data_IF_219404280614
#
_entry.id   IF_219404280614
#
_cell.length_a   1.000
_cell.length_b   1.000
_cell.length_c   1.000
_cell.angle_alpha   90.00
_cell.angle_beta   90.00
_cell.angle_gamma   90.00
#
_symmetry.space_group_name_H-M   'P 1'
#
loop_
_entity.id
_entity.type
_entity.pdbx_description
1 polymer ?
#
# COMPACT_ATOMS: atom_id res chain seq x y z
N UNK A 1 -9.83 25.54 -1.90
CA UNK A 1 -8.25 24.91 -1.42
C UNK A 1 -8.22 25.47 -0.17
N UNK A 2 -8.37 26.82 -0.03
CA UNK A 2 -7.14 27.34 1.30
C UNK A 2 -8.04 27.15 2.66
N UNK A 3 -9.58 26.77 3.10
CA UNK A 3 -9.66 26.20 4.36
C UNK A 3 -9.77 24.42 4.47
N UNK A 4 -9.19 23.96 3.53
CA UNK A 4 -8.57 22.67 3.63
C UNK A 4 -7.50 22.16 3.84
N UNK A 5 -6.34 23.26 3.22
CA UNK A 5 -5.17 23.30 4.06
C UNK A 5 -5.26 23.77 5.59
N UNK A 6 -5.90 24.81 6.20
CA UNK A 6 -5.64 25.38 7.10
C UNK A 6 -6.64 24.04 8.09
N UNK A 7 -7.51 23.47 7.91
CA UNK A 7 -8.27 22.19 8.03
C UNK A 7 -7.03 21.38 8.74
N UNK A 8 -6.48 20.85 7.50
CA UNK A 8 -5.29 19.69 7.90
C UNK A 8 -4.50 20.22 8.91
N UNK A 9 -3.68 21.26 8.35
CA UNK A 9 -2.81 22.04 9.19
C UNK A 9 -2.80 22.14 10.56
N UNK A 10 -4.14 22.15 10.79
CA UNK A 10 -4.43 22.49 12.16
C UNK A 10 -5.06 21.43 12.83
N UNK A 11 -5.82 20.13 12.12
CA UNK A 11 -5.59 18.95 12.66
C UNK A 11 -4.29 18.28 12.63
N UNK A 12 -3.35 18.63 12.40
CA UNK A 12 -1.82 17.59 12.79
C UNK A 12 -1.36 18.73 13.70
N UNK A 13 -1.76 19.91 14.48
CA UNK A 13 -0.64 20.70 15.29
C UNK A 13 -2.16 20.71 16.41
N UNK A 14 -3.26 19.43 16.49
CA UNK A 14 -4.05 19.24 17.38
C UNK A 14 -2.73 18.20 18.83
N UNK A 15 -1.96 17.93 17.88
CA UNK A 15 -1.33 16.67 18.27
C UNK A 15 -0.52 17.98 19.88
N UNK A 16 -0.21 19.08 19.22
CA UNK A 16 1.38 19.56 20.34
C UNK A 16 0.47 20.93 21.03
N UNK A 17 -0.82 20.99 20.23
CA UNK A 17 -1.40 22.13 20.67
C UNK A 17 -3.15 21.96 20.60
N UNK A 18 -3.70 20.97 21.89
CA UNK A 18 -4.91 20.73 21.80
C UNK A 18 -6.11 22.11 21.73
N UNK A 19 -5.77 22.91 21.78
CA UNK A 19 -6.70 24.47 21.68
C UNK A 19 -6.61 24.40 19.88
N UNK A 20 -5.96 24.07 18.96
CA UNK A 20 -5.98 24.55 17.64
C UNK A 20 -7.13 23.47 16.93
N UNK A 21 -8.04 22.48 18.38
CA UNK A 21 -9.33 21.43 17.85
C UNK A 21 -10.58 22.41 17.39
N UNK A 22 -10.61 23.57 18.31
CA UNK A 22 -11.65 24.03 17.26
C UNK A 22 -11.87 24.54 15.83
N UNK A 23 -10.46 25.32 15.69
CA UNK A 23 -10.13 25.91 14.45
C UNK A 23 -10.34 24.96 13.43
N UNK A 24 -9.48 23.62 13.47
CA UNK A 24 -9.65 22.53 12.79
C UNK A 24 -10.78 22.24 12.51
N UNK A 25 -11.67 21.90 13.09
CA UNK A 25 -13.26 21.96 12.86
C UNK A 25 -14.23 23.12 12.38
N UNK A 26 -13.94 24.09 12.76
CA UNK A 26 -14.44 25.36 12.00
C UNK A 26 -13.58 25.45 10.96
N UNK A 27 -12.63 25.32 10.17
CA UNK A 27 -12.23 25.36 8.99
C UNK A 27 -12.33 24.13 8.00
N UNK A 28 -12.70 23.09 8.76
CA UNK A 28 -13.02 21.97 8.22
C UNK A 28 -14.65 22.04 7.62
N UNK A 29 -15.00 22.74 8.35
CA UNK A 29 -16.87 23.25 8.61
C UNK A 29 -16.98 24.09 7.31
N UNK A 30 -16.02 25.07 6.92
CA UNK A 30 -16.11 26.17 5.98
C UNK A 30 -15.32 25.43 4.92
N UNK A 31 -14.72 24.64 4.61
CA UNK A 31 -13.87 23.70 3.47
C UNK A 31 -15.19 22.88 3.40
N UNK A 32 -16.06 21.96 4.08
CA UNK A 32 -17.32 21.34 2.90
C UNK A 32 -18.23 22.31 2.15
N UNK A 33 -18.29 23.32 3.34
CA UNK A 33 -19.46 24.58 2.73
C UNK A 33 -18.84 24.95 1.32
N UNK A 34 -17.66 25.73 1.55
CA UNK A 34 -17.40 25.72 0.24
C UNK A 34 -17.22 24.41 -1.11
N UNK A 35 -17.11 23.37 -0.53
CA UNK A 35 -16.70 22.14 -1.71
C UNK A 35 -18.51 22.37 -1.87
N UNK A 36 -18.98 22.17 -1.01
CA UNK A 36 -20.55 21.91 -1.75
C UNK A 36 -21.20 22.90 -2.48
N UNK A 37 -21.36 24.25 -2.40
CA UNK A 37 -21.25 24.99 -3.02
C UNK A 37 -20.52 24.76 -4.87
N UNK A 38 -19.00 24.83 -4.36
CA UNK A 38 -18.53 24.28 -5.97
C UNK A 38 -19.26 23.17 -6.52
N UNK A 39 -19.28 22.25 -6.36
CA UNK A 39 -20.02 21.36 -6.62
C UNK A 39 -21.18 21.37 -7.46
N UNK A 40 -21.98 22.36 -6.82
CA UNK A 40 -23.66 22.52 -7.38
C UNK A 40 -23.33 23.53 -8.53
N UNK A 41 -22.18 24.42 -8.58
CA UNK A 41 -21.84 25.08 -9.50
C UNK A 41 -21.21 24.51 -10.90
N UNK A 42 -20.38 23.54 -10.69
CA UNK A 42 -19.38 22.67 -11.41
C UNK A 42 -20.40 21.63 -12.24
N UNK A 43 -19.84 21.74 -13.80
CA UNK A 43 -20.23 21.46 -14.62
C UNK A 43 -19.55 19.79 -15.20
N UNK A 44 -18.37 20.23 -15.00
CA UNK A 44 -16.97 19.04 -14.66
C UNK A 44 -16.05 19.75 -13.35
N UNK A 45 -15.47 17.96 -13.14
CA UNK A 45 -14.65 18.35 -11.96
C UNK A 45 -13.07 18.73 -12.59
N UNK A 46 -12.89 19.79 -11.76
CA UNK A 46 -11.64 20.49 -12.35
C UNK A 46 -10.34 20.07 -11.23
N UNK A 47 -9.45 19.92 -11.61
CA UNK A 47 -7.86 19.25 -11.02
C UNK A 47 -8.00 19.77 -9.18
N UNK A 48 -8.11 20.83 -9.37
CA UNK A 48 -8.44 21.70 -7.55
C UNK A 48 -9.26 21.04 -6.82
N UNK A 49 -10.64 20.97 -7.61
CA UNK A 49 -11.99 20.52 -6.93
C UNK A 49 -11.34 18.46 -5.94
N UNK A 50 -11.17 17.95 -7.02
CA UNK A 50 -10.46 16.79 -6.93
C UNK A 50 -9.56 16.85 -6.05
N UNK A 51 -8.36 17.66 -5.79
CA UNK A 51 -7.49 18.04 -4.63
C UNK A 51 -8.03 17.87 -3.28
N UNK A 52 -8.72 19.10 -3.47
CA UNK A 52 -10.18 19.50 -2.65
C UNK A 52 -10.56 18.31 -1.62
N UNK A 53 -11.10 17.37 -1.98
CA UNK A 53 -12.12 15.84 -1.88
C UNK A 53 -11.73 15.02 -1.68
N UNK A 54 -9.82 14.84 -2.26
CA UNK A 54 -8.98 13.94 -1.94
C UNK A 54 -8.49 14.19 -0.09
N UNK A 55 -7.94 15.78 -0.11
CA UNK A 55 -7.56 16.46 0.79
C UNK A 55 -8.21 15.94 2.47
N UNK A 56 -9.82 16.39 1.90
CA UNK A 56 -10.34 16.61 2.88
C UNK A 56 -11.12 14.95 3.36
N UNK A 57 -10.99 13.60 2.26
CA UNK A 57 -10.99 12.25 2.67
C UNK A 57 -9.75 11.49 3.25
N UNK A 58 -8.67 11.79 2.68
CA UNK A 58 -7.88 11.57 3.57
C UNK A 58 -7.41 12.04 5.11
N UNK A 59 -8.12 13.30 5.35
CA UNK A 59 -7.71 13.73 6.56
C UNK A 59 -8.64 13.36 7.20
N UNK A 60 -9.61 12.69 6.75
CA UNK A 60 -10.95 12.31 7.81
C UNK A 60 -10.69 11.60 9.44
N UNK A 61 -10.04 10.67 8.91
CA UNK A 61 -9.27 9.61 10.19
C UNK A 61 -8.12 11.24 11.45
N UNK A 62 -8.23 12.52 10.94
CA UNK A 62 -7.21 12.97 11.85
C UNK A 62 -8.38 13.39 12.64
N UNK A 63 -9.77 13.66 12.66
CA UNK A 63 -11.03 14.27 13.15
C UNK A 63 -11.70 13.25 14.30
N UNK A 64 -12.03 11.79 13.20
CA UNK A 64 -12.46 11.00 13.66
C UNK A 64 -11.87 9.77 13.38
N UNK A 65 -11.27 8.51 13.78
CA UNK A 65 -10.75 7.70 13.31
C UNK A 65 -11.22 6.44 12.61
N UNK A 66 -12.95 6.74 13.02
CA UNK A 66 -13.80 5.58 12.17
C UNK A 66 -13.95 6.09 11.36
N UNK A 67 -13.94 7.28 10.66
CA UNK A 67 -14.14 8.14 9.17
C UNK A 67 -12.97 7.99 8.31
N UNK A 68 -13.09 6.89 7.64
CA UNK A 68 -11.85 6.45 6.55
C UNK A 68 -12.20 7.22 5.41
N UNK A 69 -13.11 8.74 5.30
CA UNK A 69 -13.51 9.25 4.02
C UNK A 69 -14.19 8.37 3.04
N UNK A 70 -14.71 7.77 3.21
CA UNK A 70 -14.74 6.76 2.25
C UNK A 70 -16.19 7.41 0.95
N UNK A 71 -16.93 8.02 1.74
CA UNK A 71 -17.82 9.19 0.42
C UNK A 71 -17.18 9.72 0.02
N UNK A 72 -15.36 10.46 0.30
CA UNK A 72 -15.17 11.11 -0.54
C UNK A 72 -13.87 10.88 -1.25
N UNK A 73 -13.92 9.32 -0.51
CA UNK A 73 -12.96 8.25 -2.10
C UNK A 73 -13.94 7.66 -3.18
N UNK A 74 -15.20 7.69 -2.79
CA UNK A 74 -15.85 7.21 -3.64
C UNK A 74 -16.24 8.31 -5.03
N UNK A 75 -16.69 9.42 -4.21
CA UNK A 75 -16.79 10.62 -5.23
C UNK A 75 -15.16 11.01 -6.17
N UNK A 76 -14.34 10.77 -6.08
CA UNK A 76 -13.24 10.84 -6.56
C UNK A 76 -12.89 9.85 -7.13
N UNK A 77 -13.36 8.72 -7.05
CA UNK A 77 -13.46 7.33 -8.05
C UNK A 77 -14.59 7.21 -9.00
N UNK A 78 -15.77 7.99 -8.77
CA UNK A 78 -16.67 8.09 -9.76
C UNK A 78 -16.24 9.58 -10.72
N UNK A 79 -15.63 10.18 -10.14
CA UNK A 79 -14.99 11.30 -11.27
C UNK A 79 -14.43 10.53 -12.08
N UNK A 80 -13.10 10.38 -11.71
CA UNK A 80 -11.81 9.42 -12.29
C UNK A 80 -12.29 8.45 -13.33
N UNK A 81 -12.93 8.01 -13.07
CA UNK A 81 -13.98 6.53 -13.74
C UNK A 81 -14.89 6.89 -14.44
N UNK A 82 -15.60 7.62 -14.73
CA UNK A 82 -16.89 8.35 -15.86
C UNK A 82 -15.87 9.40 -16.70
N UNK A 83 -14.82 9.71 -16.61
CA UNK A 83 -13.85 10.63 -17.71
C UNK A 83 -14.70 11.97 -17.23
N UNK A 84 -15.20 12.13 -15.98
CA UNK A 84 -15.55 13.58 -15.84
C UNK A 84 -14.69 14.75 -15.20
N UNK A 85 -13.43 14.75 -15.11
CA UNK A 85 -12.72 15.13 -14.64
C UNK A 85 -11.69 16.09 -16.11
N UNK A 86 -11.84 17.20 -15.58
CA UNK A 86 -11.55 18.28 -16.73
C UNK A 86 -9.67 18.71 -16.59
N UNK A 87 -9.12 17.95 -16.93
CA UNK A 87 -7.46 17.80 -17.09
C UNK A 87 -6.97 18.81 -17.92
N UNK A 88 -7.21 19.74 -17.67
CA UNK A 88 -6.63 21.08 -18.37
C UNK A 88 -5.14 20.94 -18.24
N UNK A 89 -4.41 20.35 -17.70
CA UNK A 89 -2.90 19.79 -17.33
C UNK A 89 -2.99 18.65 -18.00
N UNK A 90 -3.39 18.20 -18.86
CA UNK A 90 -3.22 16.70 -19.65
C UNK A 90 -2.87 15.27 -18.76
N UNK A 91 -2.28 14.23 -19.12
CA UNK A 91 -2.31 13.04 -19.11
C UNK A 91 -1.28 12.81 -17.43
N UNK A 92 -0.68 14.15 -17.27
CA UNK A 92 0.63 13.78 -15.76
C UNK A 92 -0.94 14.17 -14.69
N UNK A 93 -1.59 14.72 -14.51
CA UNK A 93 -2.34 14.98 -13.36
C UNK A 93 -3.47 13.33 -13.49
N UNK A 94 -4.00 13.28 -14.35
CA UNK A 94 -4.63 11.59 -13.87
C UNK A 94 -3.53 10.96 -13.56
N UNK A 95 -2.75 10.68 -14.30
CA UNK A 95 -1.78 9.52 -13.11
C UNK A 95 -1.87 10.15 -11.72
N UNK A 96 -1.71 11.09 -11.23
CA UNK A 96 -1.04 11.41 -10.17
C UNK A 96 -2.70 10.97 -9.70
N UNK A 97 -3.92 11.19 -9.98
CA UNK A 97 -5.07 10.79 -9.00
C UNK A 97 -5.30 9.46 -8.35
N UNK A 98 -5.24 8.25 -10.27
CA UNK A 98 -5.20 6.97 -10.44
C UNK A 98 -3.58 6.33 -9.04
N UNK A 99 -2.52 6.81 -9.25
CA UNK A 99 -1.92 6.92 -8.06
C UNK A 99 -2.50 7.24 -6.36
N UNK A 100 -2.73 7.77 -6.24
CA UNK A 100 -3.37 8.60 -5.19
C UNK A 100 -4.61 7.50 -4.63
N UNK A 101 -5.70 6.93 -6.14
CA UNK A 101 -6.01 6.33 -5.53
C UNK A 101 -6.14 4.76 -5.01
N UNK A 102 -5.25 4.50 -5.73
CA UNK A 102 -4.79 3.15 -5.35
C UNK A 102 -4.18 2.89 -3.97
N UNK A 103 -3.29 3.64 -3.93
CA UNK A 103 -2.86 3.87 -2.24
C UNK A 103 -4.23 4.10 -1.29
N UNK A 104 -4.89 5.52 -1.51
CA UNK A 104 -6.09 5.17 -0.33
C UNK A 104 -7.13 4.20 -0.57
N UNK A 105 -7.46 3.79 -1.52
CA UNK A 105 -7.92 1.68 -1.67
C UNK A 105 -7.22 0.80 -0.80
N UNK A 106 -6.08 0.78 -1.32
CA UNK A 106 -5.39 0.04 -0.33
C UNK A 106 -5.71 0.07 1.13
N UNK A 107 -4.84 1.07 1.71
CA UNK A 107 -5.31 0.95 3.11
C UNK A 107 -6.57 1.25 3.71
N UNK A 108 -7.86 1.69 2.94
CA UNK A 108 -9.19 1.74 3.18
C UNK A 108 -9.65 0.14 3.43
N UNK A 109 -9.26 -0.96 2.14
CA UNK A 109 -9.03 -2.10 2.28
C UNK A 109 -8.16 -3.07 3.39
N UNK A 110 -7.32 -2.24 3.87
CA UNK A 110 -6.80 -2.90 4.62
C UNK A 110 -7.67 -3.49 5.99
N UNK A 111 -8.72 -2.12 6.59
CA UNK A 111 -9.69 -2.59 8.02
C UNK A 111 -11.19 -2.26 7.06
N UNK A 112 -11.45 -2.43 6.05
CA UNK A 112 -13.21 -2.12 6.05
C UNK A 112 -12.94 -3.22 4.55
N UNK A 113 -13.92 -4.16 4.97
CA UNK A 113 -14.07 -5.72 3.90
C UNK A 113 -15.60 -4.88 2.71
N UNK A 114 -15.80 -3.19 3.26
CA UNK A 114 -16.98 -2.51 1.93
C UNK A 114 -16.30 -1.62 1.44
N UNK A 115 -14.89 -1.50 1.05
CA UNK A 115 -14.05 -0.27 0.88
C UNK A 115 -14.05 -0.99 -0.98
N UNK A 116 -15.04 0.14 -2.00
CA UNK A 116 -14.30 -0.39 -3.66
C UNK A 116 -13.37 -0.13 -4.04
N UNK A 117 -12.83 -1.30 -4.69
CA UNK A 117 -11.37 -1.15 -5.41
C UNK A 117 -11.71 -1.45 -6.79
N UNK A 118 -10.74 -0.69 -7.58
CA UNK A 118 -11.28 -0.27 -9.08
C UNK A 118 -9.47 -0.84 -9.84
N UNK A 119 -9.91 -1.02 -11.08
CA UNK A 119 -8.73 -1.25 -11.82
C UNK A 119 -8.32 -0.12 -12.73
N UNK A 120 -7.36 0.15 -12.18
CA UNK A 120 -6.81 2.09 -12.96
C UNK A 120 -6.49 1.70 -14.44
N UNK A 121 -5.97 0.33 -14.44
CA UNK A 121 -5.13 0.45 -15.91
C UNK A 121 -5.61 0.41 -17.17
N UNK A 122 -7.03 0.21 -16.78
CA UNK A 122 -8.21 -0.27 -17.71
C UNK A 122 -8.63 1.28 -17.86
N UNK A 123 -8.25 2.38 -17.22
CA UNK A 123 -9.02 4.18 -17.41
C UNK A 123 -7.84 4.32 -18.61
N UNK A 124 -8.49 4.59 -19.74
CA UNK A 124 -7.87 5.07 -21.00
C UNK A 124 -6.70 6.70 -20.36
N UNK A 125 -5.49 7.21 -20.56
CA UNK A 125 -5.53 7.91 -20.37
C UNK A 125 -5.69 9.07 -21.42
N UNK A 126 -6.15 10.41 -21.40
CA UNK A 126 -5.88 11.20 -22.32
C UNK A 126 -4.86 11.18 -23.45
N UNK A 127 -5.29 11.01 -24.60
CA UNK A 127 -3.96 10.79 -25.39
C UNK A 127 -3.31 12.29 -25.71
N UNK A 128 -2.06 12.16 -25.05
CA UNK A 128 -1.16 12.80 -25.38
C UNK A 128 -1.25 13.42 -27.33
N UNK A 129 -1.83 14.44 -27.74
CA UNK A 129 -2.04 14.66 -29.06
C UNK A 129 -0.63 14.09 -29.88
N UNK A 130 -0.39 13.28 -30.60
CA UNK A 130 0.59 12.91 -31.57
C UNK A 130 0.87 14.28 -32.17
N UNK A 131 2.30 14.96 -31.98
CA UNK A 131 3.29 16.29 -32.68
C UNK A 131 2.56 15.77 -33.82
N UNK A 132 1.95 17.25 -34.29
CA UNK A 132 1.58 16.72 -35.54
C UNK A 132 2.92 16.65 -36.38
N UNK A 133 2.77 16.13 -37.40
CA UNK A 133 3.43 15.72 -38.75
C UNK A 133 4.43 16.92 -39.29
N UNK A 134 6.11 16.86 -38.76
CA UNK A 134 6.87 18.00 -39.02
C UNK A 134 8.31 17.97 -38.42
N UNK A 135 7.87 17.66 -36.86
CA UNK A 135 9.53 17.60 -36.07
C UNK A 135 10.16 16.19 -36.05
N UNK A 136 11.36 16.61 -36.24
CA UNK A 136 12.30 15.26 -36.24
C UNK A 136 11.99 14.57 -34.73
N UNK A 137 12.17 13.15 -35.12
CA UNK A 137 11.95 12.65 -33.90
C UNK A 137 13.62 12.96 -32.72
N UNK A 138 13.01 14.03 -31.36
CA UNK A 138 14.08 14.02 -30.89
C UNK A 138 14.27 12.76 -30.03
N UNK A 139 15.77 12.56 -29.88
CA UNK A 139 16.37 11.19 -29.48
C UNK A 139 15.53 10.53 -28.50
N UNK A 140 14.71 9.49 -28.30
CA UNK A 140 13.70 8.95 -27.10
C UNK A 140 14.76 9.54 -25.65
N UNK A 141 15.18 10.26 -25.44
CA UNK A 141 15.06 10.89 -24.03
C UNK A 141 14.01 9.80 -23.13
N UNK A 142 14.58 8.74 -22.41
CA UNK A 142 14.04 8.02 -21.71
C UNK A 142 13.19 8.51 -20.97
N UNK A 143 11.96 9.04 -20.83
CA UNK A 143 11.46 9.88 -19.96
C UNK A 143 11.51 9.23 -18.18
N UNK A 144 12.46 9.73 -18.08
CA UNK A 144 12.42 9.02 -16.05
C UNK A 144 11.13 8.99 -15.37
N UNK A 145 11.17 8.19 -14.66
CA UNK A 145 9.80 7.63 -13.83
C UNK A 145 9.34 8.88 -12.79
N UNK A 146 8.63 9.47 -12.50
CA UNK A 146 8.49 10.78 -11.67
C UNK A 146 7.43 9.82 -10.19
N UNK A 147 8.26 9.61 -9.34
CA UNK A 147 7.77 9.18 -7.83
C UNK A 147 6.79 9.88 -7.42
N UNK A 148 5.39 9.43 -7.23
CA UNK A 148 4.53 9.39 -7.08
C UNK A 148 4.45 9.89 -5.69
N UNK A 149 3.88 10.78 -4.83
CA UNK A 149 4.35 10.97 -2.85
C UNK A 149 3.46 9.83 -1.89
N UNK A 150 2.59 8.69 -2.44
CA UNK A 150 2.16 7.80 -1.32
C UNK A 150 2.67 6.21 -2.45
N UNK A 151 2.72 6.23 -3.64
CA UNK A 151 2.89 5.04 -4.18
C UNK A 151 4.30 4.99 -4.58
N UNK A 152 5.35 6.22 -4.42
CA UNK A 152 6.11 6.13 -5.31
C UNK A 152 6.59 5.93 -6.38
N UNK A 153 7.17 4.75 -6.79
CA UNK A 153 7.22 3.81 -7.98
C UNK A 153 6.51 1.83 -7.98
N UNK A 154 5.55 2.20 -6.37
CA UNK A 154 5.15 0.83 -6.07
C UNK A 154 3.83 1.22 -6.71
N UNK A 155 3.05 1.63 -7.28
CA UNK A 155 1.84 1.57 -7.71
C UNK A 155 1.22 0.41 -8.26
N UNK A 156 1.77 -0.42 -8.86
CA UNK A 156 1.65 -1.62 -9.58
C UNK A 156 1.29 -2.58 -8.38
N UNK A 157 2.45 -3.16 -7.52
CA UNK A 157 2.67 -3.75 -6.33
C UNK A 157 1.62 -3.29 -5.07
N UNK A 158 1.38 -1.90 -4.93
CA UNK A 158 -0.01 -1.89 -4.36
C UNK A 158 -0.95 -1.81 -4.38
N UNK A 159 -1.65 -1.80 -5.92
CA UNK A 159 -2.36 -2.64 -6.39
C UNK A 159 -2.89 -3.91 -6.20
N UNK A 160 -1.82 -4.60 -6.80
CA UNK A 160 -1.71 -6.54 -6.15
C UNK A 160 -2.57 -5.96 -4.51
N UNK A 161 -1.84 -5.22 -3.78
CA UNK A 161 -1.53 -5.51 -2.45
C UNK A 161 -3.36 -5.44 -1.63
N UNK A 162 -3.65 -4.27 -2.77
CA UNK A 162 -5.24 -4.16 -2.28
C UNK A 162 -6.19 -5.50 -2.43
N UNK A 163 -5.95 -6.31 -4.10
CA UNK A 163 -6.80 -7.06 -4.47
C UNK A 163 -6.09 -8.27 -3.88
N UNK A 164 -5.06 -8.76 -3.30
CA UNK A 164 -4.52 -9.61 -2.18
C UNK A 164 -5.39 -9.59 -1.25
N UNK A 165 -5.88 -8.51 -0.48
CA UNK A 165 -6.06 -8.61 0.77
C UNK A 165 -7.70 -8.05 1.06
N UNK A 166 -8.04 -7.90 -0.54
CA UNK A 166 -9.71 -8.58 -0.77
C UNK A 166 -9.85 -9.54 -0.44
N UNK A 167 -9.31 -10.83 -1.39
CA UNK A 167 -9.49 -11.92 -1.10
C UNK A 167 -9.39 -12.75 0.24
N UNK A 168 -8.36 -12.37 1.05
CA UNK A 168 -8.13 -12.83 2.13
C UNK A 168 -9.33 -12.28 3.51
N UNK A 169 -10.05 -10.96 2.81
CA UNK A 169 -11.06 -10.42 3.95
C UNK A 169 -12.39 -11.43 3.71
N UNK A 170 -12.21 -11.16 2.43
CA UNK A 170 -13.83 -12.10 1.51
C UNK A 170 -13.62 -13.72 2.23
N UNK A 171 -12.34 -14.51 2.44
CA UNK A 171 -12.07 -15.83 2.83
C UNK A 171 -12.57 -15.78 4.43
N UNK A 172 -11.92 -14.29 5.20
CA UNK A 172 -12.34 -14.37 6.80
C UNK A 172 -13.96 -13.66 6.76
N UNK A 173 -14.77 -13.35 5.78
CA UNK A 173 -16.21 -12.60 6.34
C UNK A 173 -16.63 -13.76 5.98
N UNK A 174 -16.67 -14.80 5.05
CA UNK A 174 -17.31 -16.27 5.10
C UNK A 174 -17.32 -17.19 6.78
N UNK A 175 -16.26 -17.02 7.23
CA UNK A 175 -16.53 -17.34 8.58
C UNK A 175 -17.76 -16.73 9.33
N UNK A 176 -17.92 -15.69 9.44
CA UNK A 176 -19.16 -14.72 10.08
C UNK A 176 -20.48 -15.20 9.28
N UNK A 177 -20.75 -15.40 7.90
CA UNK A 177 -21.79 -15.41 7.61
C UNK A 177 -22.47 -16.68 6.16
N UNK A 178 -22.47 -17.85 7.57
CA UNK A 178 -23.94 -19.20 6.97
C UNK A 178 -24.82 -18.58 6.52
N UNK A 179 -24.70 -18.23 4.63
CA UNK A 179 -25.82 -17.85 3.83
C UNK A 179 -25.60 -18.23 2.56
N UNK A 180 -26.93 -18.55 2.09
CA UNK A 180 -26.37 -19.38 0.78
C UNK A 180 -26.50 -18.16 -0.44
N UNK A 181 -25.17 -17.63 -0.72
CA UNK A 181 -25.05 -16.81 -1.82
C UNK A 181 -23.57 -17.25 -2.81
N UNK A 182 -24.41 -18.28 -3.48
CA UNK A 182 -23.59 -18.75 -5.17
C UNK A 182 -21.89 -18.27 -5.06
N UNK A 183 -20.88 -19.05 -4.23
CA UNK A 183 -19.82 -19.04 -4.16
C UNK A 183 -19.37 -20.36 -4.74
N UNK A 184 -18.60 -20.49 -5.70
CA UNK A 184 -18.30 -21.48 -6.57
C UNK A 184 -16.64 -21.56 -6.65
N UNK A 185 -16.58 -22.63 -5.68
CA UNK A 185 -14.91 -23.16 -5.22
C UNK A 185 -13.90 -22.64 -5.93
N UNK A 186 -14.68 -22.99 -7.63
CA UNK A 186 -13.52 -22.86 -8.33
C UNK A 186 -12.71 -21.94 -8.86
N UNK A 187 -13.90 -20.82 -9.00
CA UNK A 187 -13.52 -19.37 -9.42
C UNK A 187 -12.85 -18.26 -8.49
N UNK A 188 -13.12 -18.82 -7.06
CA UNK A 188 -11.91 -18.40 -5.85
C UNK A 188 -10.48 -18.94 -6.01
N UNK A 189 -10.06 -20.46 -7.06
CA UNK A 189 -9.06 -20.69 -7.05
C UNK A 189 -8.60 -20.39 -8.18
N UNK A 190 -9.02 -20.07 -9.04
CA UNK A 190 -8.51 -19.07 -10.35
C UNK A 190 -8.53 -17.72 -10.40
N UNK A 191 -8.80 -17.09 -9.38
CA UNK A 191 -9.08 -15.21 -9.17
C UNK A 191 -7.34 -15.88 -8.05
N UNK A 192 -7.22 -16.36 -6.97
CA UNK A 192 -5.86 -16.48 -6.39
C UNK A 192 -4.76 -16.59 -6.89
N UNK A 193 -5.05 -17.46 -8.19
CA UNK A 193 -3.57 -18.34 -9.08
C UNK A 193 -3.65 -17.08 -9.89
N UNK A 194 -4.66 -16.05 -10.57
CA UNK A 194 -3.89 -15.16 -11.27
C UNK A 194 -3.75 -14.03 -10.77
N UNK A 195 -3.75 -13.75 -8.86
CA UNK A 195 -3.22 -13.18 -8.31
C UNK A 195 -1.55 -12.91 -8.28
N UNK A 196 -1.37 -14.48 -8.19
CA UNK A 196 -0.11 -15.25 -7.85
C UNK A 196 0.71 -14.84 -8.80
N UNK A 197 0.38 -15.39 -10.30
CA UNK A 197 0.61 -14.68 -11.39
C UNK A 197 0.81 -13.39 -11.85
N UNK A 198 -0.14 -12.53 -11.78
CA UNK A 198 0.45 -11.12 -11.79
C UNK A 198 1.39 -10.36 -10.55
N UNK A 199 1.00 -11.35 -9.62
CA UNK A 199 2.56 -10.27 -8.72
C UNK A 199 3.98 -10.97 -9.04
N UNK A 200 3.87 -12.50 -9.50
CA UNK A 200 5.21 -12.74 -10.51
C UNK A 200 5.63 -11.99 -12.27
N UNK A 201 4.75 -11.47 -12.33
CA UNK A 201 5.11 -10.69 -13.79
C UNK A 201 4.86 -9.15 -13.23
N UNK A 202 4.86 -8.70 -12.33
CA UNK A 202 4.86 -7.48 -11.94
C UNK A 202 6.28 -6.89 -12.30
N UNK A 203 6.34 -5.55 -12.78
CA UNK A 203 7.33 -4.92 -12.84
C UNK A 203 8.03 -4.25 -12.00
N UNK A 204 9.48 -3.89 -11.63
CA UNK A 204 9.99 -2.69 -10.60
C UNK A 204 10.69 -1.83 -11.30
N UNK A 205 10.96 -0.56 -11.45
CA UNK A 205 11.69 -0.16 -12.82
C UNK A 205 12.82 -0.07 -11.58
N UNK A 206 14.28 -0.07 -12.99
CA UNK A 206 15.64 -0.22 -12.23
C UNK A 206 15.81 1.57 -11.60
N UNK A 207 16.96 1.44 -11.03
CA UNK A 207 17.09 2.42 -9.99
C UNK A 207 17.50 3.93 -11.27
N UNK A 208 18.15 3.54 -12.23
CA UNK A 208 18.27 4.51 -13.23
C UNK A 208 17.41 5.48 -14.11
N UNK A 209 16.16 4.32 -14.20
CA UNK A 209 15.09 4.81 -14.63
C UNK A 209 14.02 5.61 -13.98
N UNK A 210 14.70 5.82 -11.93
CA UNK A 210 13.99 6.82 -11.36
C UNK A 210 14.19 8.14 -11.27
N UNK A 211 13.58 9.33 -11.34
CA UNK A 211 14.09 10.53 -10.99
C UNK A 211 14.49 11.54 -10.20
N UNK A 212 15.00 12.01 -9.70
CA UNK A 212 15.29 12.66 -8.52
C UNK A 212 13.78 13.53 -8.45
N UNK A 213 13.06 13.47 -7.51
CA UNK A 213 12.48 14.56 -7.09
C UNK A 213 12.07 16.11 -5.97
N UNK A 214 13.80 16.39 -5.98
CA UNK A 214 14.41 17.16 -5.60
C UNK A 214 14.24 17.50 -3.90
N UNK A 215 13.95 16.43 -3.34
CA UNK A 215 14.15 16.28 -1.57
C UNK A 215 15.53 15.18 -1.12
N UNK A 216 16.50 15.84 -0.93
CA UNK A 216 17.48 15.20 -0.54
C UNK A 216 17.35 14.26 0.59
N UNK A 217 16.49 13.94 1.51
CA UNK A 217 16.00 13.03 2.65
C UNK A 217 15.66 11.72 1.57
N UNK A 218 15.02 12.09 0.40
CA UNK A 218 13.79 11.29 -0.18
C UNK A 218 14.69 10.78 -1.66
N UNK A 219 15.53 10.25 -1.69
CA UNK A 219 16.25 10.16 -2.98
C UNK A 219 15.77 8.15 -3.33
N UNK A 220 16.02 8.80 -4.62
CA UNK A 220 15.72 7.27 -5.37
C UNK A 220 15.02 6.35 -5.21
N UNK A 221 16.48 5.66 -4.56
CA UNK A 221 16.74 4.53 -3.98
C UNK A 221 15.24 3.38 -2.70
N UNK A 222 15.24 5.21 -2.31
CA UNK A 222 13.98 4.83 -1.18
C UNK A 222 12.75 4.35 -1.63
N UNK A 223 12.68 5.14 -2.30
CA UNK A 223 10.93 4.65 -3.62
C UNK A 223 11.05 2.88 -4.42
N UNK A 224 12.57 2.97 -4.54
CA UNK A 224 12.77 1.60 -4.65
C UNK A 224 12.89 0.26 -3.85
N UNK A 225 13.22 0.68 -2.80
CA UNK A 225 13.44 -0.14 -1.61
C UNK A 225 11.64 -0.12 -0.83
N UNK A 226 10.70 0.67 -1.13
CA UNK A 226 9.73 0.58 -0.69
C UNK A 226 8.73 -0.17 -1.54
N UNK A 227 8.76 -0.07 -2.99
CA UNK A 227 8.16 -0.92 -4.47
C UNK A 227 8.89 -2.36 -3.80
N UNK A 228 9.83 -2.81 -3.90
CA UNK A 228 10.44 -4.27 -3.41
C UNK A 228 9.52 -4.35 -1.97
N UNK A 229 9.22 -4.08 -0.94
CA UNK A 229 9.02 -4.18 0.73
C UNK A 229 7.32 -4.60 -0.19
N UNK A 230 6.50 -3.81 -0.39
CA UNK A 230 5.54 -4.29 -1.15
C UNK A 230 5.00 -5.26 -2.06
N UNK A 231 6.32 -5.42 -3.12
CA UNK A 231 6.52 -7.19 -3.71
C UNK A 231 6.42 -8.25 -2.19
N UNK A 232 7.73 -8.09 -1.61
CA UNK A 232 7.55 -9.37 -0.64
C UNK A 232 6.89 -9.55 0.25
N UNK A 233 6.14 -8.18 0.60
CA UNK A 233 4.20 -8.02 1.58
C UNK A 233 3.51 -9.13 0.25
N UNK A 234 3.29 -8.57 -0.66
CA UNK A 234 2.00 -9.44 -1.35
C UNK A 234 2.58 -10.98 -1.29
N UNK A 235 3.64 -11.27 -2.00
CA UNK A 235 4.20 -12.46 -2.03
C UNK A 235 3.99 -13.13 -0.69
N UNK A 236 4.67 -12.38 1.16
CA UNK A 236 4.26 -13.16 2.22
C UNK A 236 2.70 -13.51 2.52
N UNK A 237 2.11 -12.09 2.45
CA UNK A 237 0.17 -12.21 2.71
C UNK A 237 -0.27 -13.46 1.94
N UNK A 238 0.08 -13.69 0.46
CA UNK A 238 -0.32 -14.25 -0.64
C UNK A 238 -0.22 -15.84 0.11
N UNK A 239 1.31 -16.20 0.41
CA UNK A 239 0.98 -17.52 0.64
C UNK A 239 1.43 -18.48 1.77
N UNK A 240 1.11 -16.78 3.14
CA UNK A 240 1.17 -17.13 4.67
C UNK A 240 -0.55 -17.67 4.39
N UNK A 241 -1.95 -17.13 3.77
CA UNK A 241 -2.86 -17.85 3.86
C UNK A 241 -3.13 -18.60 3.11
N UNK A 242 -2.66 -18.57 1.75
CA UNK A 242 -3.61 -19.83 0.42
C UNK A 242 -2.00 -20.96 0.37
N UNK A 243 -1.92 -22.08 1.15
CA UNK A 243 -0.95 -23.03 1.34
C UNK A 243 -1.03 -24.05 0.11
N UNK A 244 -2.03 -24.14 -0.95
CA UNK A 244 -1.90 -24.55 -2.04
C UNK A 244 -1.63 -23.53 -3.07
N UNK A 245 -1.55 -22.56 -3.47
CA UNK A 245 -0.49 -21.43 -4.41
C UNK A 245 1.18 -21.61 -3.95
N UNK A 246 1.35 -21.38 -2.80
CA UNK A 246 2.39 -21.76 -1.76
C UNK A 246 3.07 -23.04 -2.63
N UNK A 247 2.11 -24.20 -2.42
CA UNK A 247 3.09 -25.14 -2.87
C UNK A 247 3.23 -25.40 -3.96
N UNK A 248 2.73 -25.02 -4.93
CA UNK A 248 2.40 -25.00 -6.82
C UNK A 248 3.53 -24.27 -6.65
N UNK A 249 3.77 -23.12 -6.61
CA UNK A 249 5.17 -22.08 -6.38
C UNK A 249 6.65 -22.84 -5.99
N UNK A 250 6.32 -23.17 -4.62
CA UNK A 250 7.32 -23.99 -4.32
C UNK A 250 8.15 -25.62 -5.31
N UNK A 251 6.83 -26.05 -5.61
CA UNK A 251 7.40 -26.99 -6.55
C UNK A 251 7.69 -26.47 -8.34
N UNK A 252 7.29 -25.31 -8.56
CA UNK A 252 7.94 -24.61 -10.05
C UNK A 252 9.39 -24.43 -9.32
N UNK A 253 9.87 -23.81 -8.30
CA UNK A 253 11.00 -23.23 -8.35
C UNK A 253 11.98 -24.29 -7.78
N UNK A 254 11.53 -25.54 -7.45
CA UNK A 254 12.50 -26.66 -7.37
C UNK A 254 12.64 -27.06 -8.61
N UNK A 255 11.52 -27.61 -9.92
CA UNK A 255 11.83 -28.22 -11.11
C UNK A 255 12.64 -26.47 -11.96
N UNK A 256 12.38 -25.46 -11.53
CA UNK A 256 13.53 -24.04 -12.93
C UNK A 256 14.32 -24.29 -12.46
N UNK A 257 15.34 -25.67 -12.31
CA UNK A 257 16.97 -25.65 -12.01
C UNK A 257 17.37 -24.54 -13.06
N UNK A 258 17.24 -24.15 -14.37
CA UNK A 258 18.22 -23.47 -14.86
C UNK A 258 17.44 -22.29 -16.13
N UNK A 259 16.77 -21.57 -15.21
CA UNK A 259 16.41 -20.34 -15.61
C UNK A 259 17.37 -19.48 -16.45
N UNK A 260 17.57 -19.76 -17.43
CA UNK A 260 18.67 -19.06 -18.25
C UNK A 260 18.81 -17.21 -18.12
N UNK A 261 19.05 -16.90 -16.82
CA UNK A 261 19.93 -15.71 -16.48
C UNK A 261 19.53 -14.43 -17.44
N UNK A 262 20.05 -14.68 -19.03
CA UNK A 262 19.72 -13.96 -19.99
C UNK A 262 18.91 -13.70 -20.39
N UNK A 263 17.51 -14.18 -19.69
CA UNK A 263 15.80 -14.01 -20.14
C UNK A 263 15.22 -13.89 -18.96
N UNK A 264 15.60 -12.99 -17.87
CA UNK A 264 14.76 -12.64 -16.68
C UNK A 264 14.07 -11.91 -16.81
N UNK A 265 12.71 -11.78 -16.67
CA UNK A 265 11.80 -10.76 -17.57
C UNK A 265 11.06 -9.52 -16.69
N UNK A 266 11.28 -10.46 -14.95
CA UNK A 266 10.16 -9.52 -14.40
C UNK A 266 11.59 -9.60 -12.23
N UNK A 267 10.84 -8.45 -11.87
CA UNK A 267 11.42 -8.89 -10.68
C UNK A 267 11.56 -9.42 -10.15
N UNK A 268 10.53 -10.88 -9.90
CA UNK A 268 10.35 -12.33 -9.18
C UNK A 268 11.18 -12.87 -9.62
N UNK A 269 11.17 -13.01 -10.90
CA UNK A 269 12.49 -13.87 -11.26
C UNK A 269 13.63 -13.23 -10.71
N UNK A 270 14.32 -12.66 -11.19
CA UNK A 270 15.40 -12.07 -10.48
C UNK A 270 15.80 -12.79 -9.17
N UNK A 271 14.67 -12.94 -8.58
CA UNK A 271 14.72 -13.42 -7.10
C UNK A 271 14.77 -14.85 -6.77
N UNK A 272 14.29 -15.14 -8.04
CA UNK A 272 14.49 -17.22 -8.02
C UNK A 272 15.62 -17.46 -7.35
N UNK A 273 16.70 -17.30 -7.78
CA UNK A 273 17.78 -18.22 -7.08
C UNK A 273 18.34 -18.03 -5.80
N UNK A 274 18.10 -17.13 -4.94
CA UNK A 274 18.41 -16.93 -3.94
C UNK A 274 16.96 -17.27 -2.96
N UNK A 275 16.35 -17.68 -3.27
CA UNK A 275 14.90 -18.57 -2.58
C UNK A 275 14.81 -19.87 -3.00
N UNK A 276 15.51 -20.38 -4.40
CA UNK A 276 15.84 -21.78 -4.34
C UNK A 276 16.70 -22.29 -3.90
N UNK A 277 17.85 -21.36 -2.98
CA UNK A 277 18.58 -21.95 -1.99
C UNK A 277 17.99 -22.03 -1.09
N UNK A 278 17.07 -21.37 -0.59
CA UNK A 278 16.47 -21.17 0.66
C UNK A 278 15.91 -22.73 0.88
N UNK A 279 14.90 -22.97 -0.49
CA UNK A 279 13.99 -23.80 -0.48
C UNK A 279 14.82 -25.19 -0.30
N UNK A 280 15.84 -25.57 -0.39
CA UNK A 280 16.72 -26.84 -0.61
C UNK A 280 16.79 -27.33 1.10
N UNK A 281 16.80 -26.36 2.23
CA UNK A 281 16.58 -26.81 3.57
C UNK A 281 15.66 -27.84 3.69
N UNK A 282 15.85 -28.79 4.51
CA UNK A 282 14.72 -29.48 5.59
C UNK A 282 13.52 -28.59 5.31
N UNK A 283 13.45 -27.66 6.34
CA UNK A 283 12.30 -26.72 6.61
C UNK A 283 12.57 -25.63 5.57
N UNK A 284 12.66 -25.52 4.64
CA UNK A 284 12.71 -24.94 3.30
C UNK A 284 11.56 -23.73 3.16
N UNK A 285 10.33 -24.80 3.15
CA UNK A 285 9.08 -23.87 2.93
C UNK A 285 8.76 -22.84 3.95
N UNK A 286 8.79 -23.32 5.03
CA UNK A 286 8.72 -22.40 5.88
C UNK A 286 9.70 -20.74 6.55
N UNK A 287 10.79 -21.69 6.05
CA UNK A 287 11.73 -20.40 6.10
C UNK A 287 12.24 -19.54 4.84
N UNK A 288 11.90 -20.01 3.90
CA UNK A 288 11.52 -19.16 3.25
C UNK A 288 10.17 -18.21 2.97
N UNK A 289 8.84 -18.85 3.73
CA UNK A 289 7.94 -17.94 3.76
C UNK A 289 8.45 -17.14 4.90
N UNK A 290 9.13 -17.21 5.74
CA UNK A 290 9.47 -16.22 6.92
C UNK A 290 10.45 -15.06 6.28
N UNK A 291 11.71 -15.74 5.31
CA UNK A 291 12.24 -14.90 4.16
C UNK A 291 11.46 -13.81 3.89
N UNK A 292 10.55 -14.02 3.04
CA UNK A 292 9.37 -13.34 2.70
C UNK A 292 9.17 -11.97 3.25
N UNK A 293 8.66 -12.39 4.64
CA UNK A 293 8.56 -11.62 5.56
C UNK A 293 9.13 -10.63 6.49
N UNK A 294 10.41 -10.91 6.75
CA UNK A 294 11.72 -10.42 7.33
C UNK A 294 11.89 -9.55 5.97
N UNK A 295 11.98 -9.93 4.75
CA UNK A 295 12.57 -9.14 3.71
C UNK A 295 12.02 -7.64 3.25
N UNK A 296 10.55 -7.58 3.99
CA UNK A 296 9.84 -6.32 3.90
C UNK A 296 11.09 -5.23 5.06
N UNK A 297 10.87 -5.80 6.25
CA UNK A 297 11.82 -5.18 7.42
C UNK A 297 13.16 -4.57 7.06
N UNK A 298 13.98 -5.72 6.21
CA UNK A 298 15.58 -5.85 5.67
C UNK A 298 15.45 -4.44 4.64
N UNK A 299 14.35 -3.89 3.53
CA UNK A 299 13.78 -2.51 2.68
C UNK A 299 14.23 -1.44 3.86
N UNK A 300 12.76 -1.77 4.45
CA UNK A 300 12.24 -0.62 5.32
C UNK A 300 13.48 -0.25 6.13
N UNK A 301 14.76 -0.62 6.89
CA UNK A 301 15.61 -0.63 7.32
C UNK A 301 16.63 0.25 6.96
N UNK A 302 16.60 -0.06 5.31
CA UNK A 302 17.68 0.90 4.36
C UNK A 302 17.31 1.54 4.34
N UNK A 303 15.69 2.04 4.81
CA UNK A 303 15.10 3.63 3.81
C UNK A 303 15.08 4.61 5.45
N UNK A 304 16.06 5.14 5.40
CA UNK A 304 16.58 6.93 6.78
C UNK A 304 14.85 6.78 7.08
N UNK A 305 14.79 7.68 8.71
CA UNK A 305 13.35 7.50 9.32
C UNK A 305 13.02 9.15 8.56
N UNK A 306 14.02 10.09 8.12
CA UNK A 306 13.41 11.53 7.55
C UNK A 306 13.00 11.32 6.61
N UNK A 307 13.15 9.86 5.65
CA UNK A 307 12.64 9.77 4.62
C UNK A 307 10.89 10.52 4.27
N UNK A 308 10.41 11.09 3.23
CA UNK A 308 9.29 11.22 2.79
C UNK A 308 8.64 9.89 2.56
N UNK A 309 9.01 8.77 2.38
CA UNK A 309 8.43 7.78 2.58
C UNK A 309 8.00 6.93 3.63
N UNK A 310 8.03 7.47 4.29
CA UNK A 310 7.93 7.41 6.26
C UNK A 310 6.24 7.64 6.16
N UNK A 311 5.54 8.03 5.44
CA UNK A 311 4.00 8.24 5.48
C UNK A 311 3.33 7.08 5.28
N UNK A 312 4.05 5.94 4.60
CA UNK A 312 3.63 4.82 3.75
C UNK A 312 4.32 3.58 4.34
N UNK A 313 5.26 3.61 5.59
CA UNK A 313 5.75 1.89 6.24
C UNK A 313 4.78 1.27 6.73
N UNK A 314 3.49 2.20 7.62
CA UNK A 314 3.22 2.03 8.72
C UNK A 314 2.35 0.32 8.20
N UNK A 315 2.10 0.45 7.37
CA UNK A 315 0.70 -0.92 6.54
C UNK A 315 2.19 -2.32 6.42
N UNK A 316 3.20 -1.77 5.94
CA UNK A 316 4.27 -2.81 5.97
C UNK A 316 5.26 -3.29 7.00
N UNK A 317 5.10 -2.43 7.78
CA UNK A 317 5.51 -2.65 9.02
C UNK A 317 4.45 -3.86 9.93
N UNK A 318 3.58 -3.44 10.08
CA UNK A 318 2.38 -4.30 10.63
C UNK A 318 1.84 -5.55 10.11
N UNK A 319 2.20 -5.45 8.16
CA UNK A 319 2.04 -7.40 7.90
C UNK A 319 3.54 -8.01 7.95
N UNK A 320 4.70 -7.06 8.23
CA UNK A 320 6.05 -8.37 8.41
C UNK A 320 5.93 -8.63 10.04
N UNK A 321 5.71 -8.07 10.83
CA UNK A 321 5.44 -8.36 11.81
C UNK A 321 5.08 -9.42 12.39
N UNK A 322 4.22 -10.26 11.41
CA UNK A 322 3.50 -11.15 11.56
C UNK A 322 4.63 -12.53 11.66
N UNK A 323 6.00 -12.32 10.43
CA UNK A 323 6.84 -12.89 10.43
C UNK A 323 7.77 -13.04 11.22
N UNK A 324 8.20 -12.24 12.47
CA UNK A 324 8.69 -12.65 13.66
C UNK A 324 8.21 -13.21 14.49
N UNK A 325 7.91 -14.59 14.63
CA UNK A 325 7.89 -15.77 15.01
C UNK A 325 9.07 -15.75 16.37
N UNK A 326 9.49 -15.90 17.51
CA UNK A 326 10.71 -16.72 18.13
C UNK A 326 10.08 -18.15 18.22
N UNK A 327 11.30 -18.73 18.26
CA UNK A 327 11.40 -19.76 18.05
C UNK A 327 11.96 -20.13 19.82
N UNK A 328 11.80 -20.66 20.79
CA UNK A 328 11.96 -20.61 22.03
C UNK A 328 13.42 -21.41 22.52
N UNK A 329 13.24 -22.59 21.57
CA UNK A 329 14.80 -23.59 21.53
C UNK A 329 16.01 -22.59 20.55
N UNK A 330 16.13 -21.76 20.16
CA UNK A 330 16.73 -21.28 19.25
C UNK A 330 16.30 -19.23 18.60
N UNK A 331 15.99 -18.55 20.01
CA UNK A 331 15.94 -17.55 19.78
C UNK A 331 16.45 -16.05 18.87
N UNK A 332 16.86 -16.10 17.77
CA UNK A 332 18.04 -15.70 16.83
C UNK A 332 17.96 -14.16 17.59
N UNK A 333 18.97 -13.88 17.99
CA UNK A 333 19.32 -12.13 18.32
C UNK A 333 18.42 -11.80 16.95
N UNK A 334 18.62 -11.69 15.89
CA UNK A 334 18.08 -11.11 14.66
C UNK A 334 16.65 -10.90 14.63
N UNK A 335 16.06 -12.02 15.18
CA UNK A 335 14.31 -11.49 15.31
C UNK A 335 14.38 -10.50 16.74
N UNK A 336 14.83 -10.67 17.42
CA UNK A 336 14.90 -9.82 18.77
C UNK A 336 15.17 -7.91 18.27
N UNK A 337 16.21 -8.20 17.18
CA UNK A 337 16.63 -6.51 16.09
C UNK A 337 15.36 -6.62 15.33
N UNK A 338 14.97 -7.29 14.91
CA UNK A 338 14.04 -6.51 13.74
C UNK A 338 12.39 -6.12 14.60
N UNK A 339 12.32 -7.20 15.45
CA UNK A 339 11.00 -6.77 16.71
C UNK A 339 11.40 -5.36 17.37
N UNK A 340 12.45 -4.69 17.79
CA UNK A 340 12.83 -3.49 18.02
C UNK A 340 12.60 -2.34 17.06
N UNK A 341 13.47 -2.87 16.09
CA UNK A 341 13.40 -1.88 14.74
C UNK A 341 11.98 -1.36 14.18
N UNK A 342 11.26 -2.78 14.39
CA UNK A 342 9.67 -2.49 13.82
C UNK A 342 8.51 -1.44 14.66
N UNK A 343 9.09 -1.87 16.18
CA UNK A 343 8.35 -0.99 16.97
C UNK A 343 9.00 0.35 17.31
N UNK A 344 10.51 0.62 17.15
CA UNK A 344 11.54 2.07 17.09
C UNK A 344 10.91 2.59 15.65
N UNK A 345 10.39 2.08 14.72
CA UNK A 345 9.85 2.64 13.61
C UNK A 345 8.50 3.27 13.94
N UNK A 346 7.73 2.17 14.07
CA UNK A 346 6.24 2.90 14.13
C UNK A 346 6.07 4.00 15.24
N UNK A 347 7.29 3.92 16.37
CA UNK A 347 7.16 5.16 17.40
C UNK A 347 7.79 6.47 16.57
N UNK A 348 8.67 6.46 16.00
CA UNK A 348 9.32 7.58 14.91
C UNK A 348 8.22 7.89 14.25
N UNK A 349 7.09 7.02 13.04
CA UNK A 349 6.17 7.45 12.34
C UNK A 349 5.44 8.24 13.57
N UNK A 350 5.16 7.35 14.35
CA UNK A 350 3.48 8.31 14.84
C UNK A 350 4.32 9.77 15.38
N UNK A 351 4.86 9.94 15.93
CA UNK A 351 5.70 11.14 16.05
C UNK A 351 6.07 12.11 15.15
N UNK A 352 6.74 11.72 13.80
CA UNK A 352 6.73 12.42 13.02
C UNK A 352 5.63 12.71 12.16
N UNK A 353 5.00 11.69 11.93
CA UNK A 353 3.77 11.89 11.25
C UNK A 353 2.43 12.51 11.84
N UNK A 354 2.77 13.20 13.03
CA UNK A 354 1.55 13.31 14.30
C UNK A 354 0.17 12.71 13.92
N UNK A 355 0.28 11.32 14.16
CA UNK A 355 -0.76 10.31 13.60
C UNK A 355 -1.34 9.48 15.11
N UNK A 356 -2.95 9.42 15.22
CA UNK A 356 -3.11 8.73 16.36
C UNK A 356 -2.85 7.27 15.68
N UNK A 357 -3.76 7.04 13.95
CA UNK A 357 -3.62 5.66 13.64
C UNK A 357 -2.86 5.24 13.90
N UNK A 358 -1.36 5.75 13.53
CA UNK A 358 0.06 4.73 13.87
C UNK A 358 0.18 4.23 15.07
N UNK A 359 -0.16 5.48 16.13
CA UNK A 359 0.28 4.73 17.27
C UNK A 359 -1.06 3.43 17.50
N UNK A 360 -2.01 3.00 17.01
CA UNK A 360 -2.98 2.19 17.11
C UNK A 360 -2.44 0.84 16.31
N UNK A 361 -1.51 1.34 15.00
CA UNK A 361 -1.26 0.27 14.84
C UNK A 361 0.31 -0.22 15.51
N UNK A 362 1.02 0.40 16.48
CA UNK A 362 1.57 -0.05 17.34
C UNK A 362 1.54 -1.20 18.12
N UNK A 363 0.05 -0.82 18.83
CA UNK A 363 -0.49 -1.31 19.67
C UNK A 363 -0.68 -2.60 19.14
N UNK A 364 -1.12 -2.81 17.82
CA UNK A 364 -1.82 -4.10 17.39
C UNK A 364 -0.30 -4.94 16.78
N UNK A 365 0.63 -4.40 16.43
CA UNK A 365 2.08 -5.12 16.43
C UNK A 365 2.45 -5.37 17.67
N UNK A 366 2.21 -4.93 19.11
CA UNK A 366 2.85 -5.60 20.19
C UNK A 366 2.03 -6.66 20.70
N UNK A 367 0.53 -6.66 20.29
CA UNK A 367 -0.27 -7.82 20.48
C UNK A 367 -0.19 -9.17 19.62
N UNK A 368 0.59 -8.90 18.40
CA UNK A 368 1.33 -9.51 17.94
C UNK A 368 2.02 -10.35 17.82
N UNK A 369 3.43 -9.66 18.87
CA UNK A 369 4.34 -10.31 19.35
C UNK A 369 4.20 -10.96 20.71
N UNK A 370 3.24 -10.62 21.28
CA UNK A 370 2.38 -11.17 22.10
C UNK A 370 2.09 -12.86 22.16
N UNK A 371 1.04 -12.43 21.30
CA UNK A 371 0.42 -13.75 20.62
C UNK A 371 1.61 -14.97 20.15
N UNK A 372 2.53 -14.64 19.56
CA UNK A 372 3.31 -15.56 18.72
C UNK A 372 4.61 -16.11 19.41
N UNK A 373 4.66 -15.16 20.63
CA UNK A 373 5.26 -15.58 22.14
C UNK A 373 4.66 -16.75 22.49
N UNK A 374 3.61 -16.93 22.52
CA UNK A 374 2.86 -17.85 23.32
C UNK A 374 2.63 -19.29 22.12
N UNK A 375 3.20 -18.68 21.11
CA UNK A 375 3.10 -19.85 19.75
C UNK A 375 1.82 -19.93 19.45
N UNK A 376 1.28 -19.13 19.27
CA UNK A 376 -0.12 -18.66 18.66
C UNK A 376 0.41 -18.58 16.82
N UNK A 377 -0.06 -19.00 16.06
CA UNK A 377 0.01 -18.76 15.02
C UNK A 377 -1.03 -17.36 14.28
N UNK A 378 -0.90 -16.02 13.90
CA UNK A 378 -1.20 -14.83 13.43
C UNK A 378 -1.14 -14.29 12.50
N UNK A 379 -2.29 -14.01 12.00
CA UNK A 379 -2.49 -13.00 11.17
C UNK A 379 -2.99 -11.75 11.19
N UNK A 380 -2.54 -10.44 10.72
CA UNK A 380 -2.54 -9.15 11.24
C UNK A 380 -3.52 -8.65 11.04
N UNK A 381 -4.79 -9.47 10.15
CA UNK A 381 -5.82 -8.79 9.68
C UNK A 381 -6.88 -9.52 11.20
N UNK A 382 -6.37 -10.63 11.46
CA UNK A 382 -7.55 -11.07 12.65
C UNK A 382 -6.88 -10.37 13.79
N UNK A 383 -5.44 -9.89 13.95
CA UNK A 383 -5.43 -8.94 15.22
C UNK A 383 -6.22 -7.51 15.40
N UNK A 384 -6.55 -6.98 14.25
CA UNK A 384 -6.78 -5.68 14.30
C UNK A 384 -8.24 -5.89 14.00
N UNK A 385 -9.01 -6.94 13.47
CA UNK A 385 -10.30 -7.10 13.81
C UNK A 385 -10.90 -7.25 15.37
N UNK A 386 -9.71 -7.82 15.95
CA UNK A 386 -10.13 -8.80 17.62
C UNK A 386 -9.62 -7.27 18.15
N UNK A 387 -9.02 -6.47 17.79
CA UNK A 387 -8.99 -5.25 18.49
C UNK A 387 -9.76 -4.09 18.48
N UNK A 388 -10.96 -4.39 17.64
CA UNK A 388 -11.24 -3.35 17.04
C UNK A 388 -10.56 -2.12 16.29
N UNK A 389 -9.67 -2.40 15.57
CA UNK A 389 -8.81 -1.52 14.60
C UNK A 389 -9.76 -1.14 13.63
N UNK A 390 -10.37 0.27 13.89
CA UNK A 390 -11.13 0.48 12.18
C UNK A 390 -10.25 1.84 11.44
N UNK A 391 -8.93 2.01 11.61
CA UNK A 391 -8.25 2.82 10.77
C UNK A 391 -6.40 2.28 11.35
N UNK A 392 -5.77 2.02 9.96
CA UNK A 392 -4.37 2.29 10.40
C UNK A 392 -3.27 3.04 9.55
N UNK A 393 -4.54 4.24 9.01
CA UNK A 393 -3.64 5.36 8.23
C UNK A 393 -4.56 6.87 8.51
N UNK A 394 -3.32 7.71 8.79
CA UNK A 394 -3.71 9.16 8.73
C UNK A 394 -2.92 9.95 8.99
#
# INVERSE_FOLDING_TARGET
MFHTLQSMAAAKLVWLRPEMKAQAFESRSMALKALHADITRASSWNTELIFVVLLLGISSPWFDIRDLGIVHLAAVQQAVLNDKVDYSDGCLTMGFFKNALIYWEMVSCAVNDNAASHDYSKVESPQAELPMQGQKPAPANLSLIKPHPWTGVASEPQALFTRVARQIRALRSFGLISGPSSYNPGHFSDAIQALDDAIWACHIPSLHNISSIGDENTPAIHHLLLAEAYMFANLYQLYCIFANVRRKRVQWLKHSTDLDRSKQSSWAEGQAGTWTSILRSDDGIEEWLKFLGRSVIIRLEQIQTSSGTSCVQALLLLVAATSLSRNPENDGQDILEARQFVLKRLTFLSWSNLSAPINYVKSVVLEIFKRLDVGVDVFWMDVLQSMGTVTIIG
#
